data_IF_748587393928
#
_entry.id   IF_748587393928
#
_cell.length_a   1.000
_cell.length_b   1.000
_cell.length_c   1.000
_cell.angle_alpha   90.00
_cell.angle_beta   90.00
_cell.angle_gamma   90.00
#
_symmetry.space_group_name_H-M   'P 1'
#
loop_
_entity.id
_entity.type
_entity.pdbx_description
1 polymer ?
#
# COMPACT_ATOMS: atom_id res chain seq x y z
N UNK A 1 -28.32 69.48 53.31
CA UNK A 1 -29.50 69.03 52.10
C UNK A 1 -28.87 67.91 51.73
N UNK A 2 -30.06 66.78 51.59
CA UNK A 2 -30.45 65.72 51.19
C UNK A 2 -29.21 64.16 51.51
N UNK A 3 -28.97 63.63 52.34
CA UNK A 3 -29.79 62.78 53.02
C UNK A 3 -30.83 61.57 52.18
N UNK A 4 -30.37 60.46 51.57
CA UNK A 4 -30.93 59.30 51.46
C UNK A 4 -31.24 59.14 49.23
N UNK A 5 -30.90 57.98 49.36
CA UNK A 5 -30.38 57.13 48.00
C UNK A 5 -29.03 56.82 48.02
N UNK A 6 -28.55 55.67 47.51
CA UNK A 6 -29.50 54.54 47.62
C UNK A 6 -28.47 53.31 48.61
N UNK A 7 -28.93 53.06 49.48
CA UNK A 7 -28.72 51.65 50.55
C UNK A 7 -29.09 50.77 50.08
N UNK A 8 -29.38 50.37 48.75
CA UNK A 8 -30.29 49.27 48.56
C UNK A 8 -29.48 48.45 47.20
N UNK A 9 -28.51 47.58 47.34
CA UNK A 9 -28.16 46.87 46.94
C UNK A 9 -26.75 45.66 47.28
N UNK A 10 -26.98 45.50 48.71
CA UNK A 10 -26.44 44.42 49.58
C UNK A 10 -27.71 43.78 49.38
N UNK A 11 -28.02 42.77 48.97
CA UNK A 11 -28.25 41.46 49.26
C UNK A 11 -28.80 40.77 47.73
N UNK A 12 -29.02 38.98 47.77
CA UNK A 12 -28.62 38.25 47.22
C UNK A 12 -27.17 37.94 45.95
N UNK A 13 -26.08 37.23 46.35
CA UNK A 13 -25.68 36.25 46.91
C UNK A 13 -26.48 35.22 46.39
N UNK A 14 -25.66 34.23 45.18
CA UNK A 14 -25.95 33.20 45.53
C UNK A 14 -24.51 32.80 44.11
N UNK A 15 -23.55 31.67 44.33
CA UNK A 15 -22.88 30.46 43.95
C UNK A 15 -22.64 30.67 42.64
N UNK A 16 -21.88 30.76 42.10
CA UNK A 16 -20.95 29.71 40.97
C UNK A 16 -19.88 29.54 41.15
N UNK A 17 -19.23 28.20 42.20
CA UNK A 17 -17.56 27.37 42.19
C UNK A 17 -17.51 27.49 40.86
N UNK A 18 -16.39 27.80 40.59
CA UNK A 18 -15.50 26.35 39.69
C UNK A 18 -14.09 27.39 38.89
N UNK A 19 -12.81 26.84 40.04
CA UNK A 19 -12.14 25.83 39.84
C UNK A 19 -10.87 26.39 38.69
N UNK A 20 -10.08 27.00 39.44
CA UNK A 20 -8.84 27.64 39.57
C UNK A 20 -8.08 26.00 39.68
N UNK A 21 -7.84 24.81 38.51
CA UNK A 21 -6.91 23.82 38.19
C UNK A 21 -6.68 23.29 37.22
N UNK A 22 -5.62 22.87 36.82
CA UNK A 22 -4.44 21.95 35.91
C UNK A 22 -4.70 22.68 34.53
N UNK A 23 -3.63 23.76 34.52
CA UNK A 23 -2.55 23.62 33.72
C UNK A 23 -2.12 22.15 33.42
N UNK A 24 -2.57 21.41 32.90
CA UNK A 24 -2.20 20.17 31.96
C UNK A 24 -1.78 20.19 30.88
N UNK A 25 0.07 19.70 30.86
CA UNK A 25 0.57 19.89 29.25
C UNK A 25 0.65 18.78 29.03
N UNK A 26 -0.14 18.04 28.50
CA UNK A 26 -0.73 16.68 27.79
C UNK A 26 -0.91 16.72 26.49
N UNK A 27 -1.16 17.59 25.61
CA UNK A 27 -1.25 17.73 24.19
C UNK A 27 0.09 17.43 23.47
N UNK A 28 0.39 16.36 23.63
CA UNK A 28 1.54 15.73 23.30
C UNK A 28 0.66 14.79 22.21
N UNK A 29 0.17 14.76 20.57
CA UNK A 29 -0.31 14.41 19.76
C UNK A 29 -0.04 12.90 19.92
N UNK A 30 -0.98 11.79 19.80
CA UNK A 30 -1.02 10.50 19.18
C UNK A 30 -0.48 10.56 17.99
N UNK A 31 0.27 10.25 18.01
CA UNK A 31 0.88 9.97 16.33
C UNK A 31 0.60 8.52 16.40
N UNK A 32 -0.23 8.07 16.03
CA UNK A 32 -0.12 6.94 15.84
C UNK A 32 1.23 6.15 15.34
N UNK A 33 1.36 5.41 16.01
CA UNK A 33 2.65 4.67 15.77
C UNK A 33 1.97 3.82 14.75
N UNK A 34 2.31 3.84 12.96
CA UNK A 34 1.76 3.01 12.35
C UNK A 34 2.96 1.38 12.06
N UNK A 35 2.26 0.54 12.26
CA UNK A 35 3.11 -0.32 12.36
C UNK A 35 4.58 0.00 10.83
N UNK A 36 5.78 -0.89 11.08
CA UNK A 36 6.31 -0.70 9.64
C UNK A 36 6.64 -1.81 9.30
N UNK A 37 7.08 -2.60 8.33
CA UNK A 37 7.49 -3.26 7.40
C UNK A 37 8.82 -3.57 7.23
N UNK A 38 9.39 -5.08 7.27
CA UNK A 38 10.88 -4.99 7.76
C UNK A 38 11.32 -6.44 6.86
N UNK A 39 12.28 -6.15 5.82
CA UNK A 39 12.35 -6.99 4.89
C UNK A 39 13.23 -8.66 6.29
N UNK A 40 13.41 -9.75 5.32
CA UNK A 40 14.49 -10.76 5.75
C UNK A 40 15.48 -10.72 6.42
N UNK A 41 16.52 -9.82 6.26
CA UNK A 41 17.28 -8.84 7.06
C UNK A 41 17.14 -7.92 8.33
N UNK A 42 16.19 -7.85 8.16
CA UNK A 42 15.71 -7.27 9.56
C UNK A 42 15.58 -5.26 9.40
N UNK A 43 16.14 -4.80 7.98
CA UNK A 43 16.28 -3.84 7.23
C UNK A 43 14.76 -2.98 7.11
N UNK A 44 14.72 -2.28 7.57
CA UNK A 44 13.05 -1.18 8.18
C UNK A 44 12.56 -0.79 6.47
N UNK A 45 11.74 -0.85 5.66
CA UNK A 45 11.19 -0.76 4.67
C UNK A 45 10.41 0.48 4.72
N UNK A 46 9.38 0.53 5.26
CA UNK A 46 8.54 1.79 5.59
C UNK A 46 7.42 1.23 6.23
N UNK A 47 6.52 2.06 6.86
CA UNK A 47 4.86 2.38 7.28
C UNK A 47 4.36 1.21 6.29
N UNK A 48 3.83 0.30 7.27
CA UNK A 48 2.29 0.11 7.05
C UNK A 48 0.96 1.07 6.41
N UNK A 49 1.00 0.70 5.30
CA UNK A 49 0.15 1.87 4.81
C UNK A 49 -1.05 0.90 3.94
N UNK A 50 -2.61 1.39 3.63
CA UNK A 50 -3.65 1.36 3.36
C UNK A 50 -3.77 1.63 1.94
N UNK A 51 -3.76 0.85 1.24
CA UNK A 51 -3.87 2.05 -0.24
C UNK A 51 -4.78 1.24 -1.26
N UNK A 52 -5.86 1.77 -2.09
CA UNK A 52 -7.03 0.58 -2.74
C UNK A 52 -7.73 -0.19 -2.02
N UNK A 53 -7.64 -0.46 -0.40
CA UNK A 53 -7.91 -1.74 0.06
C UNK A 53 -7.32 -2.54 0.41
N UNK A 54 -5.78 -2.54 -0.23
CA UNK A 54 -4.78 -3.86 0.82
C UNK A 54 -3.70 -3.20 1.23
N UNK A 55 -3.14 -4.06 1.98
CA UNK A 55 -2.20 -3.55 2.94
C UNK A 55 -0.33 -3.87 2.29
N UNK A 56 0.45 -2.72 2.45
CA UNK A 56 1.38 -2.45 1.71
C UNK A 56 2.62 -1.22 1.88
N UNK A 57 3.38 -1.04 1.54
CA UNK A 57 4.19 0.05 1.51
C UNK A 57 4.66 1.39 0.61
N UNK A 58 4.58 1.95 0.41
CA UNK A 58 4.91 3.09 -0.79
C UNK A 58 6.39 2.66 -0.69
N UNK A 59 6.90 2.85 -2.07
CA UNK A 59 8.64 2.70 -2.58
C UNK A 59 8.58 3.42 -3.05
N UNK A 60 9.72 4.40 -2.98
CA UNK A 60 10.27 5.81 -3.80
C UNK A 60 11.22 4.85 -4.90
N UNK A 61 10.96 4.61 -6.00
CA UNK A 61 11.44 3.94 -7.80
C UNK A 61 11.42 5.31 -8.21
N UNK A 62 13.03 5.45 -8.47
CA UNK A 62 13.05 6.68 -9.62
C UNK A 62 12.23 8.38 -9.50
N UNK A 63 12.64 8.19 -8.07
CA UNK A 63 11.57 9.28 -7.40
C UNK A 63 10.57 9.63 -7.47
N UNK A 64 9.42 8.69 -8.14
CA UNK A 64 7.88 8.35 -8.16
C UNK A 64 7.60 7.18 -6.80
N UNK A 65 6.27 7.33 -6.22
CA UNK A 65 5.89 6.55 -5.31
C UNK A 65 5.23 5.51 -6.17
N UNK A 66 5.75 4.52 -5.65
CA UNK A 66 5.05 2.78 -6.31
C UNK A 66 4.47 2.21 -4.38
N UNK A 67 3.34 2.59 -4.70
CA UNK A 67 2.66 1.08 -3.49
C UNK A 67 2.54 -0.76 -4.04
N UNK A 68 3.68 -1.36 -2.72
CA UNK A 68 3.72 -3.12 -3.21
C UNK A 68 2.87 -3.30 -2.27
N UNK A 69 2.18 -3.96 -2.42
CA UNK A 69 1.19 -4.62 -1.21
C UNK A 69 1.72 -6.08 -1.12
N UNK A 70 1.55 -6.46 0.21
CA UNK A 70 1.99 -7.52 0.98
C UNK A 70 0.70 -8.58 1.26
N UNK A 71 0.82 -9.10 1.18
CA UNK A 71 0.40 -10.60 1.63
C UNK A 71 0.49 -11.62 2.72
N UNK A 72 0.14 -12.39 3.45
CA UNK A 72 0.56 -13.53 4.18
C UNK A 72 1.08 -14.48 3.48
N UNK A 73 2.65 -14.96 3.80
CA UNK A 73 3.05 -15.80 3.36
C UNK A 73 2.25 -17.18 2.90
N UNK A 74 2.39 -17.57 1.91
CA UNK A 74 1.88 -19.03 2.16
C UNK A 74 2.36 -20.27 2.30
N UNK A 75 2.02 -21.24 3.08
CA UNK A 75 2.98 -22.05 3.67
C UNK A 75 2.29 -23.42 3.23
N UNK A 76 1.37 -23.59 2.52
CA UNK A 76 0.49 -24.61 2.19
C UNK A 76 -0.74 -24.43 1.19
N UNK A 77 -1.82 -24.95 0.56
CA UNK A 77 -2.39 -24.87 0.07
C UNK A 77 -3.45 -24.02 0.34
N UNK A 78 -3.44 -24.41 1.06
CA UNK A 78 -4.59 -23.37 1.99
C UNK A 78 -4.31 -22.40 3.39
N UNK A 79 -2.99 -22.58 3.95
CA UNK A 79 -2.43 -22.61 5.04
C UNK A 79 -1.60 -21.48 4.87
N UNK A 80 -1.45 -19.77 5.48
CA UNK A 80 -0.86 -18.98 5.48
C UNK A 80 -0.14 -18.87 6.89
N UNK A 81 0.48 -18.30 6.96
CA UNK A 81 1.97 -18.02 8.25
C UNK A 81 1.54 -17.03 9.21
N UNK A 82 0.81 -16.85 10.28
CA UNK A 82 0.44 -15.96 10.95
C UNK A 82 1.07 -14.29 11.18
N UNK A 83 2.51 -14.72 10.88
CA UNK A 83 3.69 -13.72 11.36
C UNK A 83 4.63 -13.18 9.94
N UNK A 84 4.95 -14.22 8.95
CA UNK A 84 5.51 -13.74 8.08
C UNK A 84 4.72 -13.24 6.74
N UNK A 85 5.15 -12.60 6.38
CA UNK A 85 4.91 -11.67 4.64
C UNK A 85 5.68 -12.25 3.62
N UNK A 86 4.86 -11.49 2.35
CA UNK A 86 5.48 -11.82 1.00
C UNK A 86 4.72 -11.05 0.48
N UNK A 87 5.63 -10.60 -0.79
CA UNK A 87 4.85 -9.32 -1.74
C UNK A 87 4.05 -9.99 -2.79
N UNK A 88 3.12 -9.57 -2.18
CA UNK A 88 1.57 -9.56 -3.42
C UNK A 88 2.10 -9.58 -4.80
N UNK A 89 1.87 -9.95 -5.78
CA UNK A 89 2.79 -10.48 -6.92
C UNK A 89 1.16 -10.14 -7.82
N UNK A 90 1.54 -10.20 -8.82
CA UNK A 90 0.04 -10.11 -10.14
C UNK A 90 0.32 -11.46 -11.06
N UNK A 91 -0.79 -12.51 -11.14
CA UNK A 91 -0.78 -13.55 -11.16
C UNK A 91 -0.93 -13.68 -12.98
N UNK A 92 -1.92 -13.20 -13.24
CA UNK A 92 -2.26 -12.76 -15.09
C UNK A 92 -1.40 -11.75 -15.84
N UNK A 93 -0.63 -12.29 -15.79
CA UNK A 93 0.96 -11.45 -16.59
C UNK A 93 -0.04 -11.24 -17.74
N UNK A 94 0.17 -9.72 -18.54
CA UNK A 94 -0.55 -9.62 -19.62
C UNK A 94 0.59 -9.08 -20.67
N UNK A 95 0.51 -9.74 -21.74
CA UNK A 95 0.93 -9.78 -23.47
C UNK A 95 0.39 -9.04 -24.54
N UNK A 96 1.67 -7.81 -24.82
CA UNK A 96 1.00 -7.55 -26.32
C UNK A 96 1.20 -9.04 -27.48
N UNK A 97 1.52 -9.71 -27.36
CA UNK A 97 1.60 -10.72 -28.20
C UNK A 97 0.77 -12.02 -27.84
N UNK A 98 0.18 -13.01 -28.46
CA UNK A 98 -0.63 -13.64 -28.58
C UNK A 98 -0.19 -15.02 -27.78
N UNK A 99 0.97 -15.40 -27.70
CA UNK A 99 1.93 -16.67 -27.29
C UNK A 99 2.88 -16.10 -26.07
N UNK A 100 2.32 -15.31 -25.11
CA UNK A 100 3.38 -14.78 -24.05
C UNK A 100 4.29 -14.46 -24.09
N UNK A 101 4.83 -13.98 -25.27
CA UNK A 101 6.14 -13.67 -25.71
C UNK A 101 6.80 -12.05 -25.46
N UNK A 102 7.88 -11.85 -25.79
CA UNK A 102 8.16 -10.41 -25.45
C UNK A 102 8.21 -9.58 -24.28
N UNK A 103 8.10 -8.56 -24.09
CA UNK A 103 8.07 -7.61 -22.82
C UNK A 103 6.54 -7.89 -22.65
N UNK A 104 6.77 -7.76 -20.97
CA UNK A 104 5.38 -7.42 -20.76
C UNK A 104 4.10 -6.52 -20.66
N UNK A 105 2.87 -6.04 -20.88
CA UNK A 105 2.25 -4.94 -20.26
C UNK A 105 1.99 -4.51 -18.56
N UNK A 106 1.93 -3.50 -18.38
CA UNK A 106 1.76 -3.02 -16.73
C UNK A 106 0.39 -2.96 -16.59
N UNK A 107 -0.01 -3.41 -15.96
CA UNK A 107 -1.52 -3.50 -15.66
C UNK A 107 -1.52 -2.20 -14.44
N UNK A 108 -2.70 -1.76 -14.15
CA UNK A 108 -2.98 -1.03 -12.66
C UNK A 108 -2.98 -2.20 -12.27
N UNK A 109 -2.10 -2.04 -10.78
CA UNK A 109 -1.79 -3.21 -9.52
C UNK A 109 -2.50 -2.33 -8.50
N UNK A 110 -3.09 -0.88 -8.83
CA UNK A 110 -3.11 -0.02 -7.39
C UNK A 110 -2.20 -0.02 -6.91
N UNK A 111 -1.54 1.16 -7.61
CA UNK A 111 -0.71 2.08 -7.22
C UNK A 111 -0.22 3.93 -7.70
N UNK A 112 0.19 4.64 -6.98
CA UNK A 112 -0.21 5.80 -7.61
C UNK A 112 0.54 5.96 -9.10
N UNK A 113 1.23 5.36 -9.02
CA UNK A 113 2.67 5.30 -10.36
C UNK A 113 2.14 3.76 -10.79
N UNK A 114 1.27 3.49 -11.95
CA UNK A 114 1.43 2.65 -12.38
C UNK A 114 2.36 1.30 -12.23
N UNK A 115 2.25 0.64 -11.81
CA UNK A 115 3.19 -0.76 -11.60
C UNK A 115 2.55 -2.14 -11.25
N UNK A 116 3.29 -3.21 -11.49
CA UNK A 116 2.82 -4.69 -11.88
C UNK A 116 3.68 -5.73 -11.15
N UNK A 117 4.08 -5.84 -10.02
CA UNK A 117 5.01 -6.80 -9.38
C UNK A 117 4.63 -8.03 -10.05
N UNK A 118 5.69 -9.08 -10.52
CA UNK A 118 5.68 -10.26 -10.86
C UNK A 118 6.51 -10.90 -10.78
N UNK A 119 6.09 -12.33 -10.07
CA UNK A 119 6.64 -13.28 -9.48
C UNK A 119 7.53 -14.35 -10.31
N UNK A 120 9.05 -14.37 -10.30
CA UNK A 120 9.39 -15.69 -11.18
C UNK A 120 10.39 -16.30 -10.27
N UNK A 121 10.01 -17.49 -9.94
CA UNK A 121 11.07 -18.37 -8.77
C UNK A 121 10.74 -17.88 -7.88
N UNK A 122 11.84 -17.54 -7.16
CA UNK A 122 12.05 -16.88 -5.65
C UNK A 122 12.22 -15.21 -5.80
N UNK A 123 11.87 -14.61 -7.39
CA UNK A 123 12.07 -13.58 -7.45
C UNK A 123 11.03 -12.44 -7.64
N UNK A 124 10.76 -11.23 -6.90
CA UNK A 124 10.18 -10.31 -7.54
C UNK A 124 10.63 -9.37 -8.29
N UNK A 125 10.39 -8.89 -9.53
CA UNK A 125 10.53 -7.49 -9.92
C UNK A 125 9.25 -6.43 -10.19
N UNK A 126 9.29 -5.35 -10.04
CA UNK A 126 8.19 -4.64 -10.27
C UNK A 126 8.84 -3.99 -11.67
N UNK A 127 7.08 -4.42 -12.65
CA UNK A 127 7.52 -3.36 -13.80
C UNK A 127 6.81 -2.01 -13.59
N UNK A 128 7.72 -1.09 -13.49
CA UNK A 128 6.85 -0.15 -13.50
C UNK A 128 5.99 1.07 -15.07
N UNK A 129 5.13 1.20 -15.22
CA UNK A 129 4.30 2.04 -16.62
C UNK A 129 5.38 3.56 -17.05
N UNK A 130 4.77 3.50 -18.26
CA UNK A 130 4.83 4.74 -18.95
C UNK A 130 4.15 5.59 -18.27
N UNK A 131 4.72 6.95 -17.90
CA UNK A 131 3.52 7.89 -17.06
C UNK A 131 2.21 8.19 -18.73
N UNK A 132 0.94 8.53 -17.93
CA UNK A 132 0.06 8.21 -18.27
C UNK A 132 -1.33 7.88 -17.76
N UNK A 133 -2.23 9.18 -18.08
CA UNK A 133 -3.61 8.86 -17.33
C UNK A 133 -4.42 7.63 -17.49
N UNK A 134 -4.26 7.25 -18.84
CA UNK A 134 -5.08 5.75 -19.63
C UNK A 134 -3.70 5.04 -20.15
N UNK A 135 -4.15 3.54 -19.96
CA UNK A 135 -3.19 2.40 -20.60
C UNK A 135 -4.35 2.79 -22.56
N UNK A 136 -2.74 2.55 -23.57
CA UNK A 136 -3.33 2.03 -24.44
C UNK A 136 -2.14 0.92 -25.06
N UNK A 137 -1.65 0.58 -24.62
CA UNK A 137 -1.06 -1.12 -24.61
C UNK A 137 -1.79 -2.31 -25.45
N UNK A 138 -1.55 -2.48 -26.40
CA UNK A 138 -2.45 -4.06 -27.01
C UNK A 138 -2.30 -4.92 -26.07
N UNK A 139 -3.00 -5.56 -25.60
CA UNK A 139 -3.23 -6.65 -24.71
C UNK A 139 -4.02 -8.00 -25.40
N UNK A 140 -2.98 -9.13 -25.91
CA UNK A 140 -3.79 -9.93 -26.44
C UNK A 140 -3.40 -11.73 -25.87
N UNK A 141 -2.52 -11.70 -25.01
CA UNK A 141 -2.51 -13.01 -24.55
C UNK A 141 -1.91 -12.78 -22.62
N UNK A 142 -2.27 -13.63 -21.69
CA UNK A 142 -2.09 -13.46 -20.53
C UNK A 142 -1.41 -14.89 -20.24
N UNK A 143 0.24 -14.82 -19.36
CA UNK A 143 0.99 -15.80 -18.55
C UNK A 143 0.43 -16.03 -17.03
N UNK A 144 -0.23 -17.07 -17.19
CA UNK A 144 -1.24 -17.26 -15.39
C UNK A 144 -0.34 -18.63 -15.06
N UNK A 145 0.31 -18.40 -13.50
CA UNK A 145 1.10 -19.15 -12.67
C UNK A 145 -0.16 -19.63 -11.68
N UNK A 146 -0.33 -20.98 -11.49
CA UNK A 146 -1.17 -21.48 -10.73
C UNK A 146 -0.74 -21.48 -9.40
N UNK A 147 -0.85 -21.00 -8.29
CA UNK A 147 -0.16 -20.89 -7.07
C UNK A 147 -0.21 -22.36 -6.22
N UNK A 148 -0.62 -23.01 -6.76
CA UNK A 148 -0.96 -24.64 -5.78
C UNK A 148 -0.43 -25.60 -6.27
N UNK A 149 0.10 -25.43 -8.16
CA UNK A 149 1.10 -26.49 -8.43
C UNK A 149 2.12 -25.90 -9.11
N UNK A 150 1.61 -24.80 -9.80
CA UNK A 150 3.13 -23.86 -9.72
C UNK A 150 3.51 -23.75 -11.07
N UNK A 151 2.46 -24.66 -11.91
CA UNK A 151 2.27 -24.92 -13.62
C UNK A 151 1.86 -23.39 -13.81
N UNK A 152 2.64 -22.96 -15.12
CA UNK A 152 2.55 -21.81 -15.99
C UNK A 152 1.78 -22.00 -17.07
N UNK A 153 0.54 -21.37 -17.42
CA UNK A 153 0.16 -21.62 -18.98
C UNK A 153 0.19 -20.65 -19.95
N UNK A 154 -0.01 -20.14 -20.59
CA UNK A 154 -0.37 -18.72 -21.72
C UNK A 154 -2.24 -19.13 -21.99
N UNK A 155 -2.47 -17.84 -21.79
CA UNK A 155 -4.15 -17.79 -22.66
C UNK A 155 -3.50 -17.10 -23.57
N UNK A 156 -4.03 -17.16 -24.26
CA UNK A 156 -4.67 -15.87 -25.62
C UNK A 156 -5.77 -15.55 -25.72
N UNK A 157 -6.06 -14.26 -25.47
CA UNK A 157 -7.35 -13.52 -25.81
C UNK A 157 -7.63 -13.42 -27.14
N UNK A 158 -9.13 -13.66 -27.82
CA UNK A 158 -9.25 -13.42 -29.49
C UNK A 158 -9.61 -11.59 -29.42
N UNK A 159 -9.63 -11.17 -28.24
CA UNK A 159 -9.79 -9.44 -28.35
C UNK A 159 -9.00 -8.67 -27.41
N UNK A 160 -8.59 -7.71 -28.03
CA UNK A 160 -7.60 -6.67 -27.29
C UNK A 160 -7.93 -6.05 -25.92
N UNK A 161 -7.45 -6.40 -24.54
CA UNK A 161 -7.61 -5.89 -23.47
C UNK A 161 -7.31 -4.49 -23.46
N UNK A 162 -6.57 -3.95 -24.25
CA UNK A 162 -5.12 -3.12 -23.65
C UNK A 162 -6.01 -1.50 -22.96
N UNK A 163 -7.11 -1.98 -22.90
CA UNK A 163 -7.93 0.16 -22.49
C UNK A 163 -7.06 0.12 -20.92
N UNK A 164 -6.94 -0.99 -19.93
CA UNK A 164 -5.95 -0.67 -18.87
C UNK A 164 -4.67 -1.00 -18.52
N UNK A 165 -3.91 -1.12 -19.70
CA UNK A 165 -2.43 -1.69 -19.48
C UNK A 165 -1.96 -0.66 -20.29
N UNK A 166 -0.35 -0.36 -19.84
CA UNK A 166 0.58 0.84 -19.69
C UNK A 166 1.79 -0.35 -20.76
N UNK A 167 2.45 0.64 -21.27
CA UNK A 167 3.84 -0.19 -21.96
C UNK A 167 4.85 0.17 -20.50
N UNK A 168 6.23 -0.64 -20.63
CA UNK A 168 6.96 -1.17 -19.73
C UNK A 168 8.11 0.03 -20.04
N UNK A 169 8.29 1.34 -18.60
CA UNK A 169 8.88 1.65 -18.71
C UNK A 169 10.56 1.46 -17.99
N UNK A 170 10.30 0.86 -17.07
CA UNK A 170 11.97 0.66 -16.73
C UNK A 170 11.19 -0.77 -14.98
N UNK A 171 12.22 -1.45 -14.72
CA UNK A 171 12.14 -2.41 -13.91
C UNK A 171 12.50 -2.41 -12.51
N UNK A 172 12.00 -2.98 -11.43
CA UNK A 172 13.11 -2.56 -10.18
C UNK A 172 13.25 -4.24 -9.31
N UNK A 173 14.01 -4.72 -9.30
CA UNK A 173 14.48 -5.95 -9.01
C UNK A 173 14.03 -5.98 -7.10
N UNK A 174 12.40 -6.21 -6.65
CA UNK A 174 12.45 -5.90 -5.33
C UNK A 174 12.86 -6.97 -4.63
N UNK A 175 12.97 -8.09 -4.31
CA UNK A 175 13.17 -9.15 -3.84
C UNK A 175 15.14 -8.91 -3.37
N UNK A 176 15.66 -8.22 -4.70
CA UNK A 176 17.37 -8.06 -4.53
C UNK A 176 17.31 -6.97 -3.46
N UNK A 177 16.33 -5.92 -3.55
CA UNK A 177 16.43 -4.67 -2.75
C UNK A 177 15.98 -5.21 -1.12
N UNK A 178 14.67 -5.61 -1.40
CA UNK A 178 13.96 -6.35 -0.07
C UNK A 178 13.68 -7.66 -0.12
N UNK A 179 14.14 -8.45 0.71
CA UNK A 179 14.11 -9.96 0.25
C UNK A 179 13.16 -10.62 1.30
N UNK A 180 12.62 -11.03 1.26
CA UNK A 180 11.27 -12.46 1.66
C UNK A 180 12.08 -13.26 2.71
N UNK A 181 11.59 -13.46 3.74
CA UNK A 181 9.63 -13.29 4.67
C UNK A 181 10.47 -11.49 5.11
N UNK A 182 8.88 -11.11 4.65
CA UNK A 182 8.99 -9.72 5.33
C UNK A 182 8.49 -10.17 7.08
N UNK A 183 8.26 -9.02 8.04
CA UNK A 183 7.68 -8.66 8.81
C UNK A 183 7.31 -7.83 9.09
N UNK A 184 5.92 -7.72 9.61
CA UNK A 184 4.96 -6.29 10.16
C UNK A 184 5.67 -6.42 12.10
N UNK A 185 5.95 -5.34 12.46
CA UNK A 185 6.11 -4.68 13.74
C UNK A 185 5.92 -3.07 14.13
N UNK A 186 5.64 -3.01 15.32
CA UNK A 186 6.00 -1.67 15.89
C UNK A 186 7.00 -1.07 16.39
#
# INVERSE_FOLDING_TARGET
>A
MCRILVVLLVMCANASLAHDRDDSPHRGRDELRLPTVYDAQGKAIGPLEVYSGVDGVYLAIDGEPVFVSINHKRVGPLQYSASQYEWMTYTFVPYPSHDCSGSVAVADAGSPTPAMPVREGADVTIYIATKGMSGDTQVWSFKQTDPSTGVTTCMTNPVNEGENYWAIRSTYPLTQHYPEPLRVAY
#
